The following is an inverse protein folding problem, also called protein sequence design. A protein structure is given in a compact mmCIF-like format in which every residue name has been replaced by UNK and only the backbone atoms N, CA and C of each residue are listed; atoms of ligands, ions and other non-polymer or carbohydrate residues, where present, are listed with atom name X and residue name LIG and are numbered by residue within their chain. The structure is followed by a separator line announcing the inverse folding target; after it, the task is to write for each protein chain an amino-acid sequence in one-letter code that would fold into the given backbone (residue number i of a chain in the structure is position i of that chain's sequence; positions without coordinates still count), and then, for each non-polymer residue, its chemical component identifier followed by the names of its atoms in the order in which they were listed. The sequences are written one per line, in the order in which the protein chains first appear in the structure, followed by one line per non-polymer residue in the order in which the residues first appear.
data_IF_961692198346
#
_entry.id   IF_961692198346
#
_cell.length_a   1.000
_cell.length_b   1.000
_cell.length_c   1.000
_cell.angle_alpha   90.00
_cell.angle_beta   90.00
_cell.angle_gamma   90.00
#
_symmetry.space_group_name_H-M   'P 1'
#
loop_
_entity.id
_entity.type
_entity.pdbx_description
1 polymer ?
#
# COMPACT_ATOMS: atom_id res chain seq x y z
N UNK A 1 40.36 -29.92 -2.19
CA UNK A 1 39.01 -29.67 -3.12
C UNK A 1 37.98 -30.57 -3.12
N UNK A 2 36.86 -29.94 -2.45
CA UNK A 2 35.54 -29.81 -2.76
C UNK A 2 34.75 -29.54 -2.07
N UNK A 3 34.54 -28.18 -2.12
CA UNK A 3 33.14 -27.70 -1.45
C UNK A 3 31.74 -28.39 -2.14
N UNK A 4 30.81 -28.00 -1.48
CA UNK A 4 29.54 -28.81 -2.50
C UNK A 4 28.55 -29.17 -0.70
N UNK A 5 27.68 -28.31 0.19
CA UNK A 5 26.78 -28.72 0.32
C UNK A 5 26.24 -27.41 1.61
N UNK A 6 26.10 -26.32 0.84
CA UNK A 6 25.31 -24.88 1.63
C UNK A 6 24.89 -24.29 0.22
N UNK A 7 23.30 -24.54 -0.16
CA UNK A 7 22.92 -24.05 -1.22
C UNK A 7 21.17 -24.38 -0.81
N UNK A 8 20.61 -24.44 0.31
CA UNK A 8 18.51 -25.00 -0.02
C UNK A 8 18.26 -25.35 0.92
N UNK A 9 18.79 -23.89 2.30
CA UNK A 9 17.37 -23.28 2.83
C UNK A 9 17.21 -22.02 3.12
N UNK A 10 17.60 -21.16 1.88
CA UNK A 10 17.58 -19.83 1.99
C UNK A 10 16.55 -19.45 0.84
N UNK A 11 15.70 -20.39 0.63
CA UNK A 11 14.24 -19.95 -0.61
C UNK A 11 13.10 -20.20 0.04
N UNK A 12 12.51 -20.26 1.37
CA UNK A 12 11.16 -20.54 1.68
C UNK A 12 10.72 -19.67 2.48
N UNK A 13 11.39 -18.19 2.57
CA UNK A 13 10.90 -17.29 3.51
C UNK A 13 9.95 -16.27 2.88
N UNK A 14 10.38 -16.20 1.58
CA UNK A 14 9.72 -15.04 1.05
C UNK A 14 8.14 -14.61 0.39
N UNK A 15 7.43 -16.04 1.02
CA UNK A 15 5.56 -16.13 0.44
C UNK A 15 4.84 -16.03 1.93
N UNK A 16 4.84 -15.69 3.26
CA UNK A 16 3.92 -15.23 4.08
C UNK A 16 3.46 -14.18 4.81
N UNK A 17 3.95 -13.28 4.54
CA UNK A 17 3.01 -11.90 5.03
C UNK A 17 2.16 -11.03 4.60
N UNK A 18 1.53 -11.48 3.64
CA UNK A 18 0.57 -10.01 2.57
C UNK A 18 -0.78 -10.13 2.94
N UNK A 19 -1.43 -10.30 4.25
CA UNK A 19 -3.06 -9.88 4.08
C UNK A 19 -3.56 -9.87 5.41
N UNK A 20 -2.50 -9.60 6.36
CA UNK A 20 -2.72 -9.22 8.52
C UNK A 20 -2.57 -7.92 8.30
N UNK A 21 -3.01 -6.85 7.18
CA UNK A 21 -2.48 -5.48 7.16
C UNK A 21 -3.60 -4.65 6.36
N UNK A 22 -3.59 -3.49 7.15
CA UNK A 22 -4.60 -2.96 6.59
C UNK A 22 -3.66 -1.19 6.98
N UNK A 23 -3.50 -0.38 5.66
CA UNK A 23 -3.00 0.77 5.21
C UNK A 23 -3.72 1.62 4.82
N UNK A 24 -4.52 2.87 5.43
CA UNK A 24 -4.50 4.08 5.06
C UNK A 24 -3.52 5.03 4.72
N UNK A 25 -3.63 5.99 3.82
CA UNK A 25 -2.71 7.03 3.36
C UNK A 25 -3.84 8.10 3.08
N UNK A 26 -3.65 9.24 3.97
CA UNK A 26 -4.38 10.35 3.67
C UNK A 26 -3.77 11.64 3.47
N UNK A 27 -3.41 12.05 2.29
CA UNK A 27 -2.45 13.11 1.88
C UNK A 27 -3.36 14.62 1.91
N UNK A 28 -2.71 15.17 3.32
CA UNK A 28 -3.51 16.72 3.10
C UNK A 28 -2.66 17.79 2.64
N UNK A 29 -3.40 18.63 1.77
CA UNK A 29 -3.04 19.51 0.78
C UNK A 29 -3.01 21.31 1.13
N UNK A 30 -2.12 22.34 1.35
CA UNK A 30 -2.25 23.30 1.50
C UNK A 30 -2.14 24.15 -0.10
N UNK A 31 -3.26 25.33 0.11
CA UNK A 31 -3.01 25.96 -1.19
C UNK A 31 -1.59 25.69 -1.81
N UNK A 32 -0.41 26.27 -0.84
CA UNK A 32 0.99 26.95 -1.11
C UNK A 32 1.30 25.64 -1.87
N UNK A 33 1.08 24.36 -1.59
CA UNK A 33 1.64 22.84 -2.49
C UNK A 33 2.47 22.14 -0.87
N UNK A 34 2.33 22.99 0.53
CA UNK A 34 2.68 21.87 1.67
C UNK A 34 1.29 21.52 1.70
N UNK A 35 2.23 20.36 3.19
CA UNK A 35 1.21 19.47 3.34
C UNK A 35 1.49 18.26 4.40
N UNK A 36 0.72 17.56 4.89
CA UNK A 36 1.15 16.03 5.86
C UNK A 36 0.59 14.65 5.31
N UNK A 37 1.26 14.35 4.92
CA UNK A 37 1.00 12.31 4.93
C UNK A 37 0.51 11.88 6.70
N UNK A 38 -0.74 11.65 6.44
CA UNK A 38 -1.57 10.57 7.35
C UNK A 38 -1.12 9.21 7.00
N UNK A 39 -0.23 8.42 7.67
CA UNK A 39 -0.25 6.74 7.39
C UNK A 39 -0.53 6.28 8.57
N UNK A 40 -1.77 5.34 8.54
CA UNK A 40 -1.72 4.49 9.17
C UNK A 40 -1.88 2.99 8.83
N UNK A 41 -1.18 2.64 9.96
CA UNK A 41 -0.50 0.72 9.54
C UNK A 41 -0.81 0.16 10.64
N UNK A 42 -1.66 -1.27 10.53
CA UNK A 42 -2.09 -2.06 11.31
C UNK A 42 -1.94 -3.47 10.70
N UNK A 43 -1.26 -4.61 12.03
CA UNK A 43 -1.03 -5.52 12.13
C UNK A 43 -2.09 -6.48 12.72
N UNK A 44 -2.37 -7.34 12.46
CA UNK A 44 -3.11 -8.35 13.17
C UNK A 44 -2.24 -8.93 14.61
N UNK A 45 -2.72 -9.52 15.72
CA UNK A 45 -2.01 -9.29 16.57
C UNK A 45 -0.93 -11.02 16.44
N UNK A 46 -1.83 -11.79 16.07
CA UNK A 46 -1.75 -13.14 15.40
C UNK A 46 -0.11 -13.03 14.99
N UNK A 47 -0.24 -12.32 13.62
CA UNK A 47 1.04 -11.84 12.69
C UNK A 47 2.33 -11.03 13.68
N UNK A 48 1.96 -10.20 14.68
CA UNK A 48 2.96 -9.39 15.84
C UNK A 48 3.31 -10.81 16.36
N UNK A 49 2.49 -11.33 16.70
CA UNK A 49 2.96 -12.92 17.51
C UNK A 49 4.20 -13.54 16.71
N UNK A 50 3.51 -14.03 15.61
CA UNK A 50 4.71 -14.82 14.64
C UNK A 50 5.68 -13.93 14.36
N UNK A 51 5.85 -12.95 14.16
CA UNK A 51 6.79 -12.03 14.18
C UNK A 51 7.48 -12.12 14.99
N UNK A 52 7.40 -11.87 16.65
CA UNK A 52 8.25 -12.09 17.54
C UNK A 52 8.82 -13.55 17.67
N UNK A 53 8.09 -14.23 17.51
CA UNK A 53 8.55 -15.81 17.84
C UNK A 53 9.75 -16.19 16.63
N UNK A 54 9.41 -15.85 15.47
CA UNK A 54 10.57 -15.54 14.26
C UNK A 54 11.57 -14.78 15.04
N UNK A 55 11.85 -13.17 15.46
CA UNK A 55 12.97 -12.87 15.81
C UNK A 55 13.16 -13.73 17.44
N UNK A 56 12.59 -14.24 17.80
CA UNK A 56 12.89 -14.99 18.71
C UNK A 56 14.35 -16.40 18.52
N UNK A 57 13.39 -16.96 17.33
CA UNK A 57 14.22 -18.19 16.81
C UNK A 57 15.46 -17.72 16.62
N UNK A 58 15.97 -16.62 16.25
CA UNK A 58 17.34 -16.33 15.49
C UNK A 58 17.64 -15.63 16.81
N UNK A 59 17.63 -14.68 17.63
CA UNK A 59 18.03 -13.76 18.57
C UNK A 59 16.96 -13.77 19.65
N UNK A 60 17.47 -14.85 20.94
CA UNK A 60 16.67 -15.09 22.17
C UNK A 60 16.54 -13.85 23.01
N UNK A 61 17.57 -12.92 22.58
CA UNK A 61 17.62 -12.02 23.68
C UNK A 61 17.18 -10.45 23.69
N UNK A 62 15.84 -10.95 22.20
CA UNK A 62 15.42 -9.29 21.85
C UNK A 62 13.92 -10.02 22.06
N UNK A 63 13.61 -9.92 22.84
CA UNK A 63 12.04 -9.97 23.58
C UNK A 63 11.20 -9.10 23.80
N UNK A 64 11.99 -8.35 24.78
CA UNK A 64 11.99 -6.88 24.80
C UNK A 64 11.42 -5.85 24.15
N UNK A 65 12.36 -6.00 22.82
CA UNK A 65 12.37 -4.30 22.31
C UNK A 65 11.59 -4.52 21.22
N UNK A 66 11.35 -5.78 20.96
CA UNK A 66 9.86 -5.63 19.60
C UNK A 66 9.26 -4.60 19.41
N UNK A 67 9.81 -3.59 19.07
CA UNK A 67 8.78 -2.57 18.32
C UNK A 67 9.04 -2.58 16.88
N UNK A 68 7.68 -2.78 16.38
CA UNK A 68 7.44 -2.30 14.80
C UNK A 68 7.44 -0.60 14.25
N UNK A 69 7.26 -0.11 14.92
CA UNK A 69 6.88 1.32 14.73
C UNK A 69 8.06 1.71 15.72
N UNK A 70 9.89 1.78 15.10
CA UNK A 70 10.73 2.34 15.64
C UNK A 70 10.52 3.87 15.24
N UNK A 71 10.65 4.80 15.73
CA UNK A 71 11.18 5.78 15.59
C UNK A 71 11.81 6.32 14.55
N UNK A 72 13.03 6.14 14.56
CA UNK A 72 14.61 5.86 14.42
C UNK A 72 14.05 5.50 12.78
N UNK A 73 13.62 4.52 12.25
CA UNK A 73 13.31 3.91 11.23
C UNK A 73 11.97 4.79 10.73
N UNK A 74 11.08 5.22 11.33
CA UNK A 74 9.73 6.38 10.67
C UNK A 74 10.57 7.28 10.36
N UNK A 75 11.46 8.00 10.75
CA UNK A 75 12.03 9.62 10.61
C UNK A 75 12.91 8.86 9.15
N UNK A 76 13.50 7.85 9.53
CA UNK A 76 14.07 7.68 8.03
C UNK A 76 13.37 6.93 7.04
N UNK A 77 12.23 6.95 7.22
CA UNK A 77 11.38 6.44 6.52
C UNK A 77 10.67 7.61 5.13
N UNK A 78 10.68 9.17 6.15
CA UNK A 78 10.30 10.10 6.13
C UNK A 78 10.99 10.60 4.71
N UNK A 79 12.52 10.09 4.24
CA UNK A 79 12.95 10.22 2.55
C UNK A 79 12.94 9.17 1.25
N UNK A 80 12.00 8.17 2.02
CA UNK A 80 10.97 7.45 0.88
C UNK A 80 10.05 8.40 0.47
N UNK A 81 9.18 9.24 0.99
CA UNK A 81 8.16 10.00 0.34
C UNK A 81 8.75 10.82 -0.55
N UNK A 82 9.93 11.43 -0.68
CA UNK A 82 10.31 12.22 -1.10
C UNK A 82 11.35 13.25 -0.78
N UNK A 83 11.34 14.45 -1.67
CA UNK A 83 12.64 15.55 -1.24
C UNK A 83 11.77 16.66 -0.10
N UNK A 84 12.14 16.66 0.72
CA UNK A 84 11.53 18.17 1.57
C UNK A 84 10.15 17.40 2.34
N UNK A 85 10.19 16.03 2.33
CA UNK A 85 9.57 15.09 3.74
C UNK A 85 10.00 14.93 4.99
N UNK A 86 9.55 15.20 6.24
CA UNK A 86 9.78 15.18 7.57
C UNK A 86 8.98 14.42 8.60
N UNK A 87 9.64 13.60 9.26
CA UNK A 87 8.74 12.81 10.68
C UNK A 87 8.18 13.97 11.26
N UNK A 88 6.73 14.08 11.24
CA UNK A 88 6.31 15.08 12.89
C UNK A 88 5.82 14.38 14.00
N UNK A 89 5.41 13.24 13.68
CA UNK A 89 4.85 12.10 15.10
C UNK A 89 4.22 10.64 15.08
N UNK A 90 4.49 10.15 15.76
CA UNK A 90 3.61 8.74 15.31
C UNK A 90 2.79 8.66 16.80
N UNK A 91 1.42 8.05 16.75
CA UNK A 91 0.73 7.56 17.94
C UNK A 91 0.87 5.70 17.70
N UNK A 92 0.91 5.05 18.41
CA UNK A 92 0.60 3.37 18.72
C UNK A 92 -0.67 3.57 18.77
N UNK A 93 -1.34 2.24 17.75
CA UNK A 93 -2.90 2.13 17.98
C UNK A 93 -3.00 0.06 18.11
N UNK A 94 -4.11 0.82 19.15
CA UNK A 94 -4.35 -0.68 18.96
C UNK A 94 -5.67 -0.93 19.35
N UNK A 95 -6.54 -1.82 18.41
CA UNK A 95 -7.98 -1.80 18.05
C UNK A 95 -8.60 -3.02 17.43
N UNK A 96 -9.64 -4.13 17.81
CA UNK A 96 -9.85 -4.82 17.80
C UNK A 96 -9.13 -6.14 16.94
N UNK A 97 -8.53 -6.59 17.48
CA UNK A 97 -7.24 -7.63 17.31
C UNK A 97 -6.10 -7.35 16.31
N UNK A 98 -6.38 -5.97 16.30
CA UNK A 98 -4.97 -5.25 15.58
C UNK A 98 -4.25 -4.56 16.49
N UNK A 99 -2.87 -4.33 16.47
CA UNK A 99 -1.81 -3.48 16.68
C UNK A 99 -1.21 -2.67 15.76
N UNK A 100 -0.57 -1.33 15.87
CA UNK A 100 -0.19 -0.50 14.56
C UNK A 100 0.24 0.84 15.17
N UNK A 101 0.30 1.57 14.34
CA UNK A 101 1.38 3.39 14.37
C UNK A 101 -0.07 4.19 13.11
N UNK A 102 -0.53 5.24 14.10
CA UNK A 102 -0.64 6.80 12.77
C UNK A 102 1.06 7.19 12.96
N UNK A 103 0.88 7.62 11.54
CA UNK A 103 2.46 8.26 11.61
C UNK A 103 2.08 9.50 10.74
N UNK A 104 2.63 10.73 11.52
CA UNK A 104 2.20 12.13 9.96
C UNK A 104 3.75 12.50 9.58
N UNK A 105 3.83 12.79 8.91
CA UNK A 105 5.28 13.33 7.88
C UNK A 105 4.49 14.58 7.59
N UNK A 106 5.40 15.76 7.30
CA UNK A 106 5.20 17.17 6.98
C UNK A 106 5.87 16.94 5.44
N UNK A 107 5.23 17.80 4.34
CA UNK A 107 5.94 17.76 3.56
C UNK A 107 6.29 19.60 2.36
N UNK A 108 6.87 19.76 1.98
CA UNK A 108 6.88 21.19 1.70
C UNK A 108 6.25 21.43 0.33
N UNK A 109 6.30 20.30 -0.37
CA UNK A 109 6.46 20.37 -2.19
C UNK A 109 5.31 19.14 -2.34
N UNK A 110 4.09 18.95 -2.87
CA UNK A 110 3.33 17.74 -3.05
C UNK A 110 3.76 17.13 -4.30
N UNK A 111 4.74 18.56 -5.37
CA UNK A 111 5.28 17.89 -6.69
C UNK A 111 6.26 17.38 -6.29
N UNK A 112 7.20 17.35 -5.43
CA UNK A 112 8.26 15.90 -4.63
C UNK A 112 7.54 15.28 -3.67
N UNK A 113 6.41 14.44 -4.00
CA UNK A 113 6.55 13.34 -3.32
C UNK A 113 6.26 12.34 -4.35
N UNK A 114 6.98 11.08 -3.66
CA UNK A 114 6.94 10.02 -4.33
C UNK A 114 5.80 9.00 -3.50
N UNK A 115 4.59 8.73 -4.03
CA UNK A 115 3.61 8.12 -3.53
C UNK A 115 3.53 6.66 -5.05
N UNK A 116 3.08 6.05 -4.49
CA UNK A 116 2.57 4.47 -5.26
C UNK A 116 1.30 4.14 -4.81
N UNK A 117 0.27 3.90 -5.79
CA UNK A 117 -0.79 3.96 -5.68
C UNK A 117 -1.28 2.58 -4.77
N UNK A 118 -0.06 1.30 -4.47
CA UNK A 118 -0.34 0.47 -3.91
C UNK A 118 1.08 1.02 -2.81
N UNK A 119 0.89 1.22 -1.35
CA UNK A 119 2.09 1.61 -0.62
C UNK A 119 2.52 0.11 -0.47
N UNK A 120 3.64 -0.28 -1.06
CA UNK A 120 4.79 -1.60 -0.81
C UNK A 120 5.93 -1.02 0.49
N UNK A 121 6.13 0.41 0.84
CA UNK A 121 6.86 0.36 2.30
C UNK A 121 5.98 0.74 3.23
N UNK A 122 4.53 0.47 2.86
CA UNK A 122 3.72 0.11 4.12
C UNK A 122 4.56 -0.60 5.63
N UNK A 123 5.06 -1.50 5.28
CA UNK A 123 5.56 -2.32 6.14
C UNK A 123 7.08 -2.08 6.42
N UNK A 124 7.42 -2.32 7.66
CA UNK A 124 8.81 -1.38 7.61
C UNK A 124 9.81 -3.19 7.14
N UNK A 125 10.82 -3.10 6.37
CA UNK A 125 11.44 -4.30 5.80
C UNK A 125 12.03 -4.92 6.97
N UNK A 126 11.98 -6.34 7.28
CA UNK A 126 12.67 -7.43 7.63
C UNK A 126 14.10 -7.67 7.25
N UNK A 127 14.47 -6.89 6.23
CA UNK A 127 15.09 -6.91 5.59
C UNK A 127 16.04 -5.93 4.19
N UNK A 128 17.42 -5.63 3.42
CA UNK A 128 17.63 -4.80 3.01
C UNK A 128 16.94 -4.53 1.62
N UNK A 129 16.27 -4.92 1.09
CA UNK A 129 15.55 -4.48 -0.09
C UNK A 129 15.01 -3.13 -0.10
N UNK A 130 15.71 -1.80 -0.32
CA UNK A 130 15.19 -0.98 -0.37
C UNK A 130 15.05 -0.64 -2.06
N UNK A 131 13.27 -1.38 -2.20
CA UNK A 131 11.95 -1.00 -3.34
C UNK A 131 11.76 -0.02 -3.41
N UNK A 132 12.74 0.95 -4.10
CA UNK A 132 12.04 2.19 -4.72
C UNK A 132 11.07 2.21 -5.36
N UNK A 133 10.23 2.75 -5.33
CA UNK A 133 8.95 2.79 -6.74
C UNK A 133 9.85 3.11 -7.88
N UNK A 134 9.73 2.41 -8.94
CA UNK A 134 10.56 2.86 -10.23
C UNK A 134 9.70 4.17 -11.01
N UNK A 135 10.64 5.04 -11.56
CA UNK A 135 9.73 6.34 -11.55
C UNK A 135 8.22 6.19 -12.79
N UNK A 136 8.03 4.81 -13.49
CA UNK A 136 6.98 4.53 -13.87
C UNK A 136 5.52 4.51 -13.03
N UNK A 137 6.06 3.74 -12.00
CA UNK A 137 4.86 3.58 -10.92
C UNK A 137 4.70 4.65 -9.56
N UNK A 138 5.03 5.63 -10.02
CA UNK A 138 4.95 6.54 -8.90
C UNK A 138 3.63 7.99 -9.34
N UNK A 139 2.69 8.25 -8.90
CA UNK A 139 1.98 9.31 -9.01
C UNK A 139 2.29 10.23 -9.09
N UNK A 140 1.99 11.06 -9.86
CA UNK A 140 2.57 12.77 -10.20
C UNK A 140 1.54 13.41 -10.15
N UNK A 141 2.05 14.78 -8.86
CA UNK A 141 1.79 15.93 -8.85
C UNK A 141 2.14 17.47 -10.00
N UNK A 142 1.11 17.86 -10.38
CA UNK A 142 1.77 19.17 -10.81
C UNK A 142 0.24 20.12 -10.59
N UNK A 143 1.17 20.92 -9.49
CA UNK A 143 0.40 21.89 -9.35
C UNK A 143 0.50 23.26 -9.94
N UNK A 144 -1.24 23.88 -10.03
CA UNK A 144 -1.22 25.22 -10.94
C UNK A 144 -1.34 26.54 -9.29
N UNK A 145 -0.93 27.29 -8.89
CA UNK A 145 -1.15 28.55 -8.01
C UNK A 145 -1.50 29.75 -9.21
N UNK A 146 -2.42 30.57 -8.39
CA UNK A 146 -3.28 31.58 -8.30
C UNK A 146 -3.89 32.41 -7.23
N UNK A 147 -4.07 33.42 -7.30
CA UNK A 147 -4.33 34.04 -6.33
C UNK A 147 -5.62 33.72 -5.61
N UNK A 148 -6.22 33.50 -6.55
CA UNK A 148 -7.31 33.08 -6.03
C UNK A 148 -8.23 31.28 -6.30
N UNK A 149 -7.31 30.64 -6.32
CA UNK A 149 -7.50 29.03 -6.40
C UNK A 149 -5.76 28.22 -6.98
N UNK A 150 -6.40 27.14 -6.45
CA UNK A 150 -4.96 26.34 -6.64
C UNK A 150 -5.77 24.99 -7.17
N UNK A 151 -4.87 24.11 -8.19
CA UNK A 151 -5.03 23.64 -9.19
C UNK A 151 -4.58 22.56 -8.84
N UNK A 152 -4.74 21.46 -8.48
CA UNK A 152 -3.95 19.99 -8.27
C UNK A 152 -4.25 18.89 -9.41
N UNK A 153 -3.45 18.69 -10.69
CA UNK A 153 -3.54 17.86 -10.96
C UNK A 153 -2.72 17.12 -10.34
N UNK A 154 -3.35 15.71 -11.12
CA UNK A 154 -3.12 13.89 -10.33
C UNK A 154 -2.88 13.61 -11.11
N UNK A 155 -1.48 12.47 -12.16
CA UNK A 155 -1.65 11.82 -13.03
C UNK A 155 -0.97 10.36 -12.29
N UNK A 156 -2.19 9.33 -12.33
CA UNK A 156 -1.79 8.08 -11.70
C UNK A 156 -0.80 7.29 -13.20
N UNK A 157 0.22 6.42 -12.00
CA UNK A 157 1.23 5.42 -13.28
C UNK A 157 0.49 4.96 -14.05
N UNK A 158 0.95 4.48 -15.15
CA UNK A 158 0.59 3.76 -16.16
C UNK A 158 1.21 2.27 -15.80
N UNK A 159 0.48 1.43 -14.73
CA UNK A 159 0.99 0.03 -14.60
C UNK A 159 0.96 -0.57 -15.58
N UNK A 160 2.07 -1.32 -15.85
CA UNK A 160 2.42 -2.35 -16.33
C UNK A 160 2.23 -3.46 -15.15
N UNK A 161 1.88 -4.51 -15.29
CA UNK A 161 1.31 -5.44 -14.45
C UNK A 161 2.25 -6.48 -15.12
N UNK A 162 4.12 -6.34 -14.66
CA UNK A 162 4.87 -7.18 -15.79
C UNK A 162 4.35 -9.08 -14.91
N UNK A 163 4.09 -9.94 -16.19
CA UNK A 163 3.54 -11.22 -15.30
C UNK A 163 5.33 -11.94 -15.66
N UNK A 164 6.05 -11.56 -14.75
CA UNK A 164 7.50 -11.80 -14.82
C UNK A 164 7.97 -12.37 -13.70
N UNK A 165 7.25 -12.69 -12.37
CA UNK A 165 7.49 -13.74 -11.50
C UNK A 165 6.87 -15.46 -12.29
N UNK A 166 7.77 -16.01 -12.92
CA UNK A 166 7.56 -17.26 -13.05
C UNK A 166 7.89 -18.46 -11.72
N UNK A 167 6.30 -18.19 -11.00
CA UNK A 167 6.12 -19.18 -10.10
C UNK A 167 5.10 -20.22 -9.99
N UNK A 168 4.10 -19.01 -10.76
CA UNK A 168 2.53 -19.85 -10.50
C UNK A 168 1.78 -20.12 -12.33
N UNK A 169 3.17 -20.90 -12.86
CA UNK A 169 2.80 -22.04 -13.90
C UNK A 169 2.02 -22.94 -13.05
N UNK A 170 0.92 -22.71 -12.76
CA UNK A 170 -0.07 -23.85 -12.87
C UNK A 170 -1.19 -23.41 -13.70
N UNK A 171 -1.51 -24.43 -14.52
CA UNK A 171 -2.83 -24.43 -15.55
C UNK A 171 -3.67 -24.93 -14.45
N UNK A 172 -4.18 -24.48 -13.40
CA UNK A 172 -5.32 -24.78 -12.47
C UNK A 172 -6.13 -25.36 -13.04
N UNK A 173 -6.37 -27.03 -12.47
CA UNK A 173 -7.59 -27.97 -12.96
C UNK A 173 -8.14 -27.33 -11.75
N UNK A 174 -9.35 -27.31 -11.64
CA UNK A 174 -10.64 -26.87 -10.60
C UNK A 174 -10.27 -27.22 -9.00
N UNK A 175 -9.49 -28.59 -9.28
CA UNK A 175 -9.04 -29.15 -7.88
C UNK A 175 -8.00 -28.47 -7.16
N UNK A 176 -7.34 -27.29 -7.98
CA UNK A 176 -5.76 -27.12 -6.75
C UNK A 176 -6.14 -25.49 -6.78
N UNK A 177 -7.47 -24.68 -7.10
CA UNK A 177 -7.99 -23.18 -6.87
C UNK A 177 -8.35 -23.45 -5.55
N UNK A 178 -9.40 -24.94 -5.23
CA UNK A 178 -9.72 -24.77 -3.97
C UNK A 178 -9.24 -24.52 -2.63
N UNK A 179 -7.67 -25.03 -2.84
CA UNK A 179 -6.71 -24.92 -1.82
C UNK A 179 -6.42 -24.03 -1.51
N UNK A 180 -5.57 -23.13 -2.89
CA UNK A 180 -4.87 -22.35 -3.09
C UNK A 180 -5.97 -20.90 -2.88
N UNK A 181 -7.25 -20.85 -2.93
CA UNK A 181 -8.38 -19.99 -2.35
C UNK A 181 -8.76 -20.16 -1.39
N UNK A 182 -8.29 -20.88 -0.28
CA UNK A 182 -8.42 -21.36 0.67
C UNK A 182 -7.24 -20.68 1.74
N UNK A 183 -6.22 -20.73 1.10
CA UNK A 183 -5.05 -20.12 1.80
C UNK A 183 -4.92 -18.87 1.06
N UNK A 184 -5.46 -17.92 0.69
CA UNK A 184 -5.58 -16.62 0.00
C UNK A 184 -6.09 -15.58 0.77
N UNK A 185 -7.91 -16.41 0.98
CA UNK A 185 -8.37 -16.61 2.30
C UNK A 185 -7.68 -15.73 3.64
N UNK A 186 -7.12 -17.28 4.28
CA UNK A 186 -6.52 -16.99 5.25
C UNK A 186 -5.48 -15.74 5.26
N UNK A 187 -4.95 -15.78 4.85
CA UNK A 187 -4.07 -14.16 3.92
C UNK A 187 -4.64 -12.91 3.97
N UNK A 188 -5.75 -13.10 3.28
CA UNK A 188 -6.18 -11.77 2.57
C UNK A 188 -7.00 -11.17 3.75
N UNK A 189 -7.42 -12.16 4.57
CA UNK A 189 -8.93 -11.83 5.46
C UNK A 189 -8.61 -10.08 6.17
N UNK A 190 -9.17 -9.53 6.13
CA UNK A 190 -9.41 -8.38 6.67
C UNK A 190 -8.03 -6.99 5.84
N UNK A 191 -7.39 -7.64 4.77
CA UNK A 191 -6.64 -6.38 4.22
C UNK A 191 -7.53 -5.83 3.78
N UNK A 192 -6.91 -4.33 4.61
CA UNK A 192 -7.32 -2.81 3.57
C UNK A 192 -6.46 -2.01 3.75
N UNK A 193 -6.66 -1.57 2.17
CA UNK A 193 -5.99 -0.30 1.50
C UNK A 193 -6.45 0.67 1.32
N UNK A 194 -5.66 2.29 1.68
CA UNK A 194 -6.78 3.20 0.99
C UNK A 194 -5.66 4.26 1.03
N UNK A 195 -5.94 5.46 -0.07
CA UNK A 195 -5.17 6.57 -0.58
C UNK A 195 -6.24 7.35 -0.89
N UNK A 196 -6.09 8.44 -0.01
CA UNK A 196 -7.07 9.42 -0.19
C UNK A 196 -6.02 10.95 -0.50
N UNK A 197 -6.62 11.62 -1.29
CA UNK A 197 -5.76 13.36 -1.39
C UNK A 197 -7.30 14.32 -0.68
N UNK A 198 -6.49 15.22 0.48
CA UNK A 198 -7.67 15.72 1.06
C UNK A 198 -7.11 17.36 0.92
N UNK A 199 -7.57 18.29 -0.26
CA UNK A 199 -7.30 19.59 0.40
C UNK A 199 -7.81 19.75 2.07
N UNK A 200 -6.99 20.82 2.14
CA UNK A 200 -6.81 21.48 3.58
C UNK A 200 -8.44 22.60 3.27
N UNK A 201 -8.17 23.27 2.15
CA UNK A 201 -9.46 23.74 1.94
C UNK A 201 -10.55 23.06 1.09
N UNK A 202 -11.65 23.84 1.24
CA UNK A 202 -12.79 23.23 0.38
C UNK A 202 -13.17 23.11 -1.36
N UNK A 203 -12.73 21.92 -1.62
CA UNK A 203 -13.00 21.42 -2.90
C UNK A 203 -14.19 22.10 -3.83
N UNK A 204 -13.61 23.02 -4.77
CA UNK A 204 -14.64 23.97 -5.26
C UNK A 204 -15.32 23.21 -6.74
N UNK A 205 -14.35 22.61 -7.33
CA UNK A 205 -14.45 21.58 -8.74
C UNK A 205 -13.57 20.55 -8.86
N UNK A 206 -14.62 19.59 -9.02
CA UNK A 206 -12.95 17.95 -9.53
C UNK A 206 -14.06 17.18 -10.33
N UNK A 207 -13.00 16.42 -10.91
CA UNK A 207 -13.18 15.44 -11.95
C UNK A 207 -13.48 14.13 -11.69
N UNK A 208 -12.57 13.79 -9.96
CA UNK A 208 -12.31 12.56 -9.72
C UNK A 208 -13.95 11.72 -9.66
N UNK A 209 -14.26 10.54 -9.58
CA UNK A 209 -14.63 9.72 -9.66
C UNK A 209 -15.43 9.22 -8.24
N UNK A 210 -14.17 9.58 -6.83
CA UNK A 210 -14.73 8.94 -5.91
C UNK A 210 -14.48 9.90 -5.19
N UNK A 211 -15.46 11.25 -4.80
CA UNK A 211 -15.45 12.01 -4.03
C UNK A 211 -16.31 12.22 -3.05
N UNK A 212 -16.26 12.11 -1.41
CA UNK A 212 -17.04 12.19 -0.29
C UNK A 212 -16.66 13.44 0.73
N UNK A 213 -17.56 14.13 0.72
CA UNK A 213 -17.06 15.47 1.36
C UNK A 213 -15.76 16.42 1.10
N UNK A 214 -15.09 16.26 1.98
CA UNK A 214 -13.61 17.06 1.20
C UNK A 214 -12.63 16.33 0.47
N UNK A 215 -13.11 15.08 0.34
CA UNK A 215 -11.67 13.81 0.13
C UNK A 215 -11.93 13.27 -1.54
N UNK A 216 -11.30 13.09 -1.86
CA UNK A 216 -10.76 12.40 -3.24
C UNK A 216 -10.10 10.94 -3.08
N UNK A 217 -10.92 9.86 -3.33
CA UNK A 217 -10.17 8.65 -2.97
C UNK A 217 -9.75 7.92 -4.32
N UNK A 218 -7.96 8.03 -4.17
CA UNK A 218 -7.74 7.10 -5.45
C UNK A 218 -7.66 5.76 -5.38
N UNK A 219 -7.65 5.13 -4.23
CA UNK A 219 -8.23 4.12 -4.25
C UNK A 219 -8.51 3.24 -2.81
N UNK A 220 -8.92 2.97 -2.64
CA UNK A 220 -9.49 1.90 -2.32
C UNK A 220 -10.02 0.56 -2.01
N UNK A 221 -9.29 -0.76 -1.40
CA UNK A 221 -9.63 -1.93 -1.53
C UNK A 221 -9.63 -2.72 -0.43
N UNK A 222 -10.84 -3.49 -0.02
CA UNK A 222 -11.57 -3.94 1.15
C UNK A 222 -11.11 -5.73 0.44
N UNK A 223 -10.32 -6.56 0.83
CA UNK A 223 -10.33 -7.75 0.03
C UNK A 223 -11.21 -8.48 0.83
N UNK A 224 -12.01 -8.84 2.00
CA UNK A 224 -13.07 -9.31 2.63
C UNK A 224 -14.38 -9.63 1.49
N UNK A 225 -14.36 -8.31 0.83
CA UNK A 225 -15.33 -8.21 -0.32
C UNK A 225 -14.93 -9.49 -1.66
N UNK A 226 -13.85 -9.71 -1.86
CA UNK A 226 -13.06 -10.06 -3.02
C UNK A 226 -13.13 -11.31 -2.27
N UNK A 227 -12.95 -12.09 -1.40
CA UNK A 227 -12.76 -13.26 -0.65
C UNK A 227 -14.52 -13.61 -0.76
N UNK A 228 -15.00 -13.14 -0.55
CA UNK A 228 -16.45 -13.66 -1.01
C UNK A 228 -17.05 -13.99 -2.48
N UNK A 229 -16.07 -13.57 -3.60
CA UNK A 229 -16.45 -13.70 -4.54
C UNK A 229 -14.93 -14.89 -5.49
N UNK A 230 -15.26 -15.79 -5.13
CA UNK A 230 -13.94 -17.15 -5.89
C UNK A 230 -13.90 -16.58 -7.50
N UNK A 231 -15.25 -16.99 -8.19
CA UNK A 231 -15.02 -16.19 -9.53
C UNK A 231 -13.83 -15.06 -9.91
N UNK A 232 -14.64 -14.06 -9.56
CA UNK A 232 -13.29 -13.06 -9.59
C UNK A 232 -11.98 -13.29 -9.08
N UNK A 233 -11.94 -13.75 -7.98
CA UNK A 233 -10.47 -13.75 -7.67
C UNK A 233 -9.61 -15.00 -8.29
N UNK A 234 -10.18 -15.79 -9.02
CA UNK A 234 -9.33 -16.58 -10.20
C UNK A 234 -9.70 -15.60 -11.36
N UNK A 235 -10.13 -14.48 -11.80
CA UNK A 235 -9.62 -14.06 -12.69
C UNK A 235 -8.71 -12.98 -12.70
N UNK A 236 -8.52 -12.59 -11.27
CA UNK A 236 -7.85 -12.09 -10.35
C UNK A 236 -6.12 -12.35 -10.39
N UNK A 237 -6.43 -13.12 -9.79
CA UNK A 237 -5.00 -14.65 -9.68
C UNK A 237 -4.25 -14.95 -10.97
N UNK A 238 -5.36 -14.63 -11.91
CA UNK A 238 -4.93 -15.26 -13.44
C UNK A 238 -4.39 -14.09 -13.86
N UNK A 239 -3.41 -14.53 -15.05
CA UNK A 239 -2.32 -13.82 -16.31
C UNK A 239 -3.38 -12.58 -16.85
N UNK A 240 -4.60 -12.47 -16.68
CA UNK A 240 -5.60 -11.33 -17.19
C UNK A 240 -5.29 -10.17 -16.97
N UNK A 241 -4.71 -9.87 -15.74
CA UNK A 241 -4.87 -8.54 -15.32
C UNK A 241 -3.47 -8.05 -15.56
N UNK A 242 -3.19 -7.33 -16.72
CA UNK A 242 -1.50 -6.81 -17.28
C UNK A 242 -1.69 -5.32 -17.26
N UNK A 243 -2.48 -4.66 -16.89
CA UNK A 243 -2.80 -3.64 -16.58
C UNK A 243 -3.69 -2.86 -15.27
N UNK A 244 -3.41 -1.02 -14.82
CA UNK A 244 -4.20 -0.90 -14.15
C UNK A 244 -5.67 -0.81 -14.98
N UNK A 245 -5.48 -0.50 -16.34
CA UNK A 245 -6.89 -0.24 -16.92
C UNK A 245 -7.76 -1.96 -16.54
N UNK A 246 -6.91 -2.65 -16.91
CA UNK A 246 -7.54 -4.00 -16.63
C UNK A 246 -8.49 -4.50 -15.46
N UNK A 247 -7.40 -4.18 -14.18
CA UNK A 247 -7.79 -4.16 -12.81
C UNK A 247 -8.98 -3.14 -12.62
N UNK A 248 -9.11 -1.77 -12.95
CA UNK A 248 -10.37 -0.85 -12.74
C UNK A 248 -11.59 -1.75 -13.16
N UNK A 249 -11.19 -2.12 -14.60
CA UNK A 249 -12.68 -2.77 -15.25
C UNK A 249 -13.27 -4.33 -14.29
N UNK A 250 -12.50 -4.91 -13.81
CA UNK A 250 -13.16 -6.08 -13.00
C UNK A 250 -13.52 -5.31 -11.86
N UNK A 251 -13.14 -4.29 -10.73
CA UNK A 251 -13.12 -4.09 -9.88
C UNK A 251 -14.72 -3.25 -9.39
N UNK A 252 -14.18 -2.37 -10.69
CA UNK A 252 -15.41 -1.46 -10.47
C UNK A 252 -16.54 -1.45 -10.17
N UNK A 253 -17.30 -2.63 -10.15
CA UNK A 253 -18.49 -3.11 -9.43
C UNK A 253 -18.41 -3.79 -8.37
N UNK A 254 -17.46 -3.93 -7.44
CA UNK A 254 -17.43 -4.46 -6.18
C UNK A 254 -17.89 -3.97 -5.14
N UNK A 255 -18.83 -3.66 -4.30
CA UNK A 255 -18.18 -2.98 -2.99
C UNK A 255 -17.54 -3.39 -2.15
N UNK A 256 -16.86 -1.98 -1.97
CA UNK A 256 -15.60 -2.17 -1.07
C UNK A 256 -14.22 -1.78 -2.08
N UNK A 257 -14.26 -1.96 -3.39
CA UNK A 257 -13.18 -1.58 -4.39
C UNK A 257 -13.64 0.04 -4.87
N UNK A 258 -13.00 0.90 -4.71
CA UNK A 258 -13.05 2.00 -5.15
C UNK A 258 -11.28 2.67 -6.14
N UNK A 259 -11.69 2.68 -7.56
CA UNK A 259 -9.91 2.64 -7.87
C UNK A 259 -10.77 3.83 -9.41
N UNK A 260 -9.95 5.46 -8.84
CA UNK A 260 -10.11 6.21 -9.77
C UNK A 260 -10.06 5.75 -11.60
N UNK A 261 -11.14 6.09 -12.15
CA UNK A 261 -11.18 4.67 -13.40
C UNK A 261 -10.34 6.19 -14.65
N UNK A 262 -9.88 7.46 -14.13
CA UNK A 262 -9.17 8.11 -15.04
C UNK A 262 -7.41 8.04 -14.45
N UNK A 263 -6.66 8.20 -15.92
CA UNK A 263 -5.37 8.29 -15.65
C UNK A 263 -4.96 10.17 -15.17
N UNK A 264 -5.62 10.69 -15.29
CA UNK A 264 -5.66 12.00 -14.87
C UNK A 264 -7.01 12.65 -14.27
N UNK A 265 -6.38 12.82 -12.92
CA UNK A 265 -7.40 13.74 -12.06
C UNK A 265 -6.78 15.27 -12.07
N UNK A 266 -8.02 16.18 -11.94
CA UNK A 266 -7.99 17.66 -11.47
C UNK A 266 -8.68 18.26 -10.25
N UNK A 267 -8.11 18.70 -9.47
CA UNK A 267 -8.60 18.88 -8.07
C UNK A 267 -8.49 20.45 -8.37
N UNK A 268 -9.90 21.30 -7.74
CA UNK A 268 -9.42 22.94 -7.71
C UNK A 268 -10.20 23.15 -5.99
N UNK A 269 -9.02 24.11 -5.66
CA UNK A 269 -9.91 24.74 -4.06
C UNK A 269 -9.17 25.73 -4.00
#
# INVERSE_FOLDING_TARGET
MKTIFQGSVFILFTIFLSGCLQVETNVYVNKDGSGTIEETVMFKDEVIDMMKQFIMAFDSTQTEEFNLFKEEELISKASKYGEGVSYVSSEKLKSNGFEGAKVIYAFNDITKLNLSLISDDAVPSLGEDESTPTENEQIKFVLDKSSSQTKLKIILPSMKMDSEDETLNQKGNDSTFNDEFEKAKEMFTDMKMLLRIIPNDKIKQTDADFVQENKVTLMEMNMNSLLNKPELFKELSGNKVKSLDDFRKLVNSIEGFKVESKNEIQITF
#
